data_IF_560952018670
#
_entry.id   IF_560952018670
#
_cell.length_a   1.000
_cell.length_b   1.000
_cell.length_c   1.000
_cell.angle_alpha   90.00
_cell.angle_beta   90.00
_cell.angle_gamma   90.00
#
_symmetry.space_group_name_H-M   'P 1'
#
loop_
_entity.id
_entity.type
_entity.pdbx_description
1 polymer ?
#
# COMPACT_ATOMS: atom_id res chain seq x y z
N UNK A 1 8.34 -6.75 16.18
CA UNK A 1 8.08 -4.67 15.67
C UNK A 1 7.34 -5.29 14.15
N UNK A 2 6.33 -4.44 14.27
CA UNK A 2 5.51 -4.62 13.43
C UNK A 2 4.53 -3.13 13.18
N UNK A 3 6.21 -2.17 13.05
CA UNK A 3 5.84 -1.07 12.71
C UNK A 3 5.35 -0.33 11.81
N UNK A 4 5.77 -1.17 10.57
CA UNK A 4 5.12 -0.38 9.00
C UNK A 4 3.74 -1.38 8.41
N UNK A 5 3.84 -2.97 9.18
CA UNK A 5 2.13 -2.67 9.18
C UNK A 5 1.57 -1.37 9.87
N UNK A 6 1.47 -2.04 10.96
CA UNK A 6 0.60 -0.95 11.78
C UNK A 6 0.28 0.81 11.20
N UNK A 7 1.72 1.00 11.13
CA UNK A 7 1.97 2.33 9.86
C UNK A 7 0.93 3.03 9.24
N UNK A 8 1.40 1.92 8.14
CA UNK A 8 0.31 1.34 6.57
C UNK A 8 -1.60 1.38 6.97
N UNK A 9 -1.63 0.23 8.04
CA UNK A 9 -3.10 0.49 8.46
C UNK A 9 -3.42 1.63 8.81
N UNK A 10 -3.09 2.58 9.44
CA UNK A 10 -3.50 3.56 9.78
C UNK A 10 -3.61 4.61 8.97
N UNK A 11 -2.38 4.55 7.87
CA UNK A 11 -2.45 5.35 6.98
C UNK A 11 -3.44 4.84 5.96
N UNK A 12 -3.97 4.01 5.47
CA UNK A 12 -4.87 3.26 4.96
C UNK A 12 -6.29 3.55 5.44
N UNK A 13 -6.40 3.39 6.63
CA UNK A 13 -7.69 3.75 6.80
C UNK A 13 -8.40 5.29 6.91
N UNK A 14 -7.47 6.12 7.41
CA UNK A 14 -6.77 7.41 7.07
C UNK A 14 -7.52 8.05 5.31
N UNK A 15 -6.88 7.66 4.60
CA UNK A 15 -6.71 7.73 2.62
C UNK A 15 -8.29 7.04 2.75
N UNK A 16 -9.13 5.87 3.05
CA UNK A 16 -10.00 5.20 2.50
C UNK A 16 -11.33 6.48 3.70
N UNK A 17 -11.05 6.77 4.77
CA UNK A 17 -12.01 8.01 4.86
C UNK A 17 -12.43 9.50 4.17
N UNK A 18 -11.02 9.57 3.23
CA UNK A 18 -11.23 10.74 2.45
C UNK A 18 -11.47 10.71 0.99
N UNK A 19 -11.12 9.20 0.67
CA UNK A 19 -11.71 8.88 -0.63
C UNK A 19 -12.99 8.07 -0.62
N UNK A 20 -13.41 8.70 -2.03
CA UNK A 20 -14.54 8.02 -2.59
C UNK A 20 -13.73 7.04 -3.14
N UNK A 21 -14.95 5.68 -3.74
CA UNK A 21 -14.19 4.73 -4.56
C UNK A 21 -14.48 4.67 -5.67
N UNK A 22 -13.38 5.51 -6.33
CA UNK A 22 -12.95 5.57 -7.84
C UNK A 22 -12.46 4.47 -8.98
N UNK A 23 -13.51 3.37 -8.31
CA UNK A 23 -13.30 2.34 -9.33
C UNK A 23 -13.40 2.77 -10.92
N UNK A 24 -12.38 2.20 -11.85
CA UNK A 24 -12.39 2.45 -13.23
C UNK A 24 -13.37 1.08 -13.58
N UNK A 25 -14.21 1.82 -14.48
CA UNK A 25 -15.32 0.87 -14.41
C UNK A 25 -14.84 -0.06 -15.34
N UNK A 26 -13.63 -0.51 -16.29
CA UNK A 26 -13.25 -1.62 -17.27
C UNK A 26 -12.14 -1.62 -16.65
N UNK A 27 -11.31 -2.46 -16.61
CA UNK A 27 -10.12 -2.80 -16.05
C UNK A 27 -9.67 -4.30 -16.76
N UNK A 28 -9.25 -4.63 -18.00
CA UNK A 28 -8.61 -5.83 -18.64
C UNK A 28 -8.25 -6.94 -17.29
N UNK A 29 -7.39 -6.57 -16.33
CA UNK A 29 -6.80 -7.61 -15.68
C UNK A 29 -6.99 -6.39 -14.75
N UNK A 30 -7.83 -6.98 -13.63
CA UNK A 30 -7.86 -6.70 -12.07
C UNK A 30 -6.44 -7.01 -11.16
N UNK A 31 -6.05 -5.49 -10.76
CA UNK A 31 -5.09 -5.79 -9.70
C UNK A 31 -5.78 -6.42 -8.50
N UNK A 32 -4.58 -7.33 -7.70
CA UNK A 32 -4.94 -7.43 -6.36
C UNK A 32 -4.66 -6.02 -5.46
N UNK A 33 -3.87 -5.45 -5.87
CA UNK A 33 -3.35 -4.05 -5.10
C UNK A 33 -4.75 -3.08 -5.35
N UNK A 34 -5.19 -2.15 -4.49
CA UNK A 34 -5.52 -1.20 -5.01
C UNK A 34 -4.84 -0.21 -5.11
N UNK A 35 -5.41 1.52 -5.79
CA UNK A 35 -4.72 2.52 -5.63
C UNK A 35 -4.24 2.85 -4.15
N UNK A 36 -5.27 2.62 -3.26
CA UNK A 36 -5.33 3.76 -2.21
C UNK A 36 -4.24 2.82 -1.71
N UNK A 37 -4.37 1.71 -1.46
CA UNK A 37 -3.46 0.69 -0.58
C UNK A 37 -2.07 0.65 -1.42
N UNK A 38 -1.63 0.93 -2.91
CA UNK A 38 -0.40 1.27 -3.12
C UNK A 38 -0.01 2.79 -2.62
N UNK A 39 -0.84 3.82 -2.43
CA UNK A 39 -0.43 5.11 -1.96
C UNK A 39 -0.39 5.03 -0.62
N UNK A 40 -0.70 4.43 0.22
CA UNK A 40 -0.99 3.93 1.55
C UNK A 40 1.24 4.01 1.98
N UNK A 41 1.03 2.19 1.20
CA UNK A 41 2.67 2.11 1.51
C UNK A 41 3.27 3.46 0.66
N UNK A 42 3.60 3.24 -0.28
CA UNK A 42 4.39 4.98 -0.48
C UNK A 42 4.33 5.73 0.30
N UNK A 43 3.17 6.46 1.05
CA UNK A 43 3.33 7.49 2.03
C UNK A 43 3.53 6.21 3.76
N UNK A 44 3.87 5.75 3.80
CA UNK A 44 4.15 4.36 4.80
C UNK A 44 5.78 4.49 4.86
N UNK A 45 6.27 4.53 3.35
CA UNK A 45 7.75 4.19 3.38
C UNK A 45 8.27 5.99 3.67
N UNK A 46 7.55 6.70 3.25
CA UNK A 46 8.14 8.41 3.88
C UNK A 46 7.90 8.16 5.11
N UNK A 47 7.16 8.17 5.86
CA UNK A 47 7.25 8.55 7.49
C UNK A 47 8.20 7.51 7.43
N UNK A 48 8.40 6.91 7.09
CA UNK A 48 9.19 5.65 7.81
C UNK A 48 10.67 6.25 7.59
N UNK A 49 11.20 7.01 6.77
CA UNK A 49 12.63 7.77 5.82
C UNK A 49 13.08 6.52 5.30
N UNK A 50 12.51 5.33 4.65
CA UNK A 50 12.26 4.51 3.66
C UNK A 50 12.72 5.28 1.72
N UNK A 51 13.89 5.47 2.04
CA UNK A 51 13.96 6.02 -0.11
C UNK A 51 14.15 4.92 -0.97
N UNK A 52 14.45 3.47 -0.52
CA UNK A 52 14.92 2.54 -1.64
C UNK A 52 13.84 2.02 -1.40
N UNK A 53 12.96 1.90 -2.68
CA UNK A 53 12.43 0.94 -3.14
C UNK A 53 12.68 -0.27 -2.75
N UNK A 54 13.78 -0.75 -3.22
CA UNK A 54 14.24 -2.05 -3.29
C UNK A 54 13.98 -2.24 -2.00
N UNK A 55 14.81 -1.98 -0.85
CA UNK A 55 15.03 -1.64 0.52
C UNK A 55 13.46 -1.93 1.32
N UNK A 56 12.04 -1.21 0.88
CA UNK A 56 10.67 -0.96 0.93
C UNK A 56 10.54 -2.69 0.65
N UNK A 57 10.38 -2.98 -0.74
CA UNK A 57 9.96 -4.61 -1.26
C UNK A 57 10.87 -5.67 -0.11
N UNK A 58 11.91 -5.67 0.23
CA UNK A 58 12.18 -6.57 1.27
C UNK A 58 11.84 -6.93 2.54
N UNK A 59 11.16 -5.13 3.09
CA UNK A 59 10.20 -5.11 4.32
C UNK A 59 9.04 -4.98 4.26
N UNK A 60 8.15 -5.29 3.27
CA UNK A 60 7.38 -5.74 2.73
C UNK A 60 6.54 -6.82 4.00
N UNK A 61 5.32 -6.95 4.51
CA UNK A 61 5.00 -7.79 5.41
C UNK A 61 4.22 -8.84 3.96
N UNK A 62 4.27 -10.35 4.59
CA UNK A 62 3.84 -11.07 3.25
C UNK A 62 2.40 -11.27 2.87
N UNK A 63 1.20 -9.91 3.89
CA UNK A 63 0.00 -10.04 3.51
C UNK A 63 -0.27 -8.71 2.18
N UNK A 64 1.16 -7.98 2.38
CA UNK A 64 0.98 -6.97 1.13
C UNK A 64 1.73 -7.63 0.32
N UNK A 65 3.23 -8.41 0.04
CA UNK A 65 3.69 -9.02 -0.67
C UNK A 65 3.05 -10.06 -1.72
N UNK A 66 1.95 -10.88 -1.12
CA UNK A 66 1.08 -11.76 -1.88
C UNK A 66 0.01 -11.00 -2.95
N UNK A 67 0.17 -9.34 -2.68
CA UNK A 67 -0.48 -8.43 -3.63
C UNK A 67 -0.10 -8.32 -5.07
N UNK A 68 1.39 -8.18 -4.62
CA UNK A 68 2.24 -7.79 -5.75
C UNK A 68 2.30 -8.97 -6.69
N UNK A 69 1.36 -8.96 -7.74
CA UNK A 69 1.17 -9.34 -8.79
C UNK A 69 3.35 -9.34 -9.64
N UNK A 70 3.77 -10.47 -9.38
CA UNK A 70 5.70 -10.46 -10.29
C UNK A 70 5.14 -11.41 -11.90
#
# INVERSE_FOLDING_TARGET
MDNLLANYKRILEVLQSISENTLLSYQRRKPKLSDIELISICLTAEYLGIDSENYLFRLLPKELKQKIER
#
